data_IF_422689325905
#
_entry.id   IF_422689325905
#
_cell.length_a   1.000
_cell.length_b   1.000
_cell.length_c   1.000
_cell.angle_alpha   90.00
_cell.angle_beta   90.00
_cell.angle_gamma   90.00
#
_symmetry.space_group_name_H-M   'P 1'
#
loop_
_entity.id
_entity.type
_entity.pdbx_description
1 polymer ?
#
# COMPACT_ATOMS: atom_id res chain seq x y z
N UNK A 1 14.78 -7.87 11.41
CA UNK A 1 14.88 -6.35 11.40
C UNK A 1 15.84 -5.83 11.97
N UNK A 2 16.29 -5.16 11.21
CA UNK A 2 17.70 -4.33 12.19
C UNK A 2 17.06 -2.90 11.94
N UNK A 3 16.98 -2.36 13.35
CA UNK A 3 16.91 -1.05 13.86
C UNK A 3 18.35 0.00 13.40
N UNK A 4 18.81 0.46 13.02
CA UNK A 4 19.98 1.61 12.66
C UNK A 4 19.39 2.96 13.38
N UNK A 5 20.25 3.37 14.24
CA UNK A 5 19.33 4.83 14.78
C UNK A 5 19.72 5.81 14.48
N UNK A 6 20.14 5.92 12.87
CA UNK A 6 20.31 7.02 12.20
C UNK A 6 19.31 7.39 11.46
N UNK A 7 17.80 7.01 11.45
CA UNK A 7 16.79 7.68 10.70
C UNK A 7 16.82 7.23 9.02
N UNK A 8 17.58 6.63 8.51
CA UNK A 8 17.78 6.11 7.10
C UNK A 8 16.92 4.64 6.70
N UNK A 9 15.68 4.74 6.69
CA UNK A 9 14.94 3.80 6.26
C UNK A 9 15.57 3.17 5.29
N UNK A 10 16.23 1.76 4.75
CA UNK A 10 16.58 1.20 4.00
C UNK A 10 15.80 0.32 3.12
N UNK A 11 15.25 0.30 2.21
CA UNK A 11 14.37 -1.09 1.78
C UNK A 11 15.19 -1.91 1.12
N UNK A 12 15.12 -2.99 1.43
CA UNK A 12 15.30 -4.36 0.80
C UNK A 12 14.32 -5.14 -0.09
N UNK A 13 14.66 -5.03 -1.41
CA UNK A 13 14.06 -5.93 -2.18
C UNK A 13 14.45 -7.59 -1.95
N UNK A 14 13.47 -8.25 -1.72
CA UNK A 14 13.48 -9.72 -1.25
C UNK A 14 12.56 -10.72 -2.12
N UNK A 15 13.46 -11.50 -2.63
CA UNK A 15 12.53 -12.83 -3.73
C UNK A 15 11.68 -13.04 -2.95
N UNK A 16 10.48 -13.53 -3.24
CA UNK A 16 9.14 -14.18 -2.67
C UNK A 16 9.70 -15.72 -3.19
N UNK A 17 10.19 -16.42 -2.32
CA UNK A 17 10.62 -17.68 -2.57
C UNK A 17 9.45 -18.82 -3.08
N UNK A 18 10.24 -18.88 -4.45
CA UNK A 18 9.66 -19.84 -5.50
C UNK A 18 10.74 -20.64 -6.11
N UNK A 19 10.70 -21.66 -5.22
CA UNK A 19 12.08 -22.46 -5.30
C UNK A 19 12.83 -21.81 -5.65
N UNK A 20 13.84 -22.74 -4.57
CA UNK A 20 15.15 -22.09 -3.94
C UNK A 20 16.03 -20.99 -4.82
N UNK A 21 15.64 -20.28 -4.65
CA UNK A 21 16.18 -18.86 -4.32
C UNK A 21 17.74 -18.38 -3.83
N UNK A 22 18.49 -18.84 -3.97
CA UNK A 22 19.95 -18.81 -3.05
C UNK A 22 20.27 -16.84 -3.23
N UNK A 23 19.44 -16.08 -3.07
CA UNK A 23 19.61 -14.75 -4.05
C UNK A 23 19.74 -14.23 -2.77
N UNK A 24 20.86 -13.39 -2.26
CA UNK A 24 21.12 -12.56 -1.27
C UNK A 24 20.34 -11.18 -1.26
N UNK A 25 19.90 -10.69 -0.01
CA UNK A 25 18.86 -9.55 0.07
C UNK A 25 19.60 -8.21 -0.78
N UNK A 26 19.22 -7.55 -1.69
CA UNK A 26 19.73 -6.61 -2.49
C UNK A 26 19.35 -5.27 -1.66
N UNK A 27 19.54 -4.36 -1.58
CA UNK A 27 19.55 -2.78 -1.05
C UNK A 27 18.94 -2.55 -2.29
N UNK A 28 17.93 -1.51 -1.99
CA UNK A 28 17.85 -1.07 -3.49
C UNK A 28 18.59 0.07 -3.74
N UNK A 29 19.34 0.59 -3.34
CA UNK A 29 20.65 1.78 -3.89
C UNK A 29 21.58 0.57 -5.04
N UNK A 30 21.79 -0.92 -4.39
CA UNK A 30 22.57 -1.43 -4.84
C UNK A 30 21.93 -1.73 -6.22
N UNK A 31 20.88 -1.95 -6.65
CA UNK A 31 20.13 -2.01 -7.50
C UNK A 31 20.01 -1.42 -8.83
N UNK A 32 19.88 -0.11 -7.81
CA UNK A 32 19.32 0.88 -8.56
C UNK A 32 20.85 1.80 -9.53
N UNK A 33 21.94 1.44 -8.02
CA UNK A 33 23.02 2.26 -8.74
C UNK A 33 23.67 1.87 -10.50
N UNK A 34 23.54 0.66 -10.35
CA UNK A 34 24.34 -0.34 -11.68
C UNK A 34 23.34 0.63 -12.99
N UNK A 35 21.82 0.61 -12.53
CA UNK A 35 20.92 0.46 -13.64
C UNK A 35 21.07 2.41 -14.30
N UNK A 36 21.36 3.30 -13.41
CA UNK A 36 21.52 4.72 -13.17
C UNK A 36 23.10 4.67 -13.79
N UNK A 37 23.80 4.24 -13.32
CA UNK A 37 25.05 4.55 -14.51
C UNK A 37 25.40 3.66 -15.86
N UNK A 38 24.22 2.50 -16.04
CA UNK A 38 23.90 1.78 -17.58
C UNK A 38 22.85 3.27 -18.32
N UNK A 39 22.21 3.58 -17.75
CA UNK A 39 21.28 4.78 -18.37
C UNK A 39 22.46 6.29 -18.44
N UNK A 40 23.56 6.40 -17.74
CA UNK A 40 23.93 7.41 -17.84
C UNK A 40 25.23 7.29 -19.22
N UNK A 41 25.43 6.31 -19.44
CA UNK A 41 26.41 5.66 -20.60
C UNK A 41 25.26 5.64 -21.65
N UNK A 42 24.28 5.63 -21.73
CA UNK A 42 23.21 5.78 -23.18
C UNK A 42 23.13 7.09 -23.20
N UNK A 43 23.80 7.75 -24.01
CA UNK A 43 23.32 9.14 -24.82
C UNK A 43 21.79 8.75 -25.42
N UNK A 44 20.94 8.62 -24.30
CA UNK A 44 19.40 8.82 -24.50
C UNK A 44 19.11 10.11 -24.37
N UNK A 45 18.68 10.41 -26.49
CA UNK A 45 18.21 11.53 -27.10
C UNK A 45 17.03 11.98 -26.00
N UNK A 46 17.17 13.16 -25.84
CA UNK A 46 15.98 13.99 -24.54
C UNK A 46 14.78 13.90 -25.10
N UNK A 47 14.46 13.53 -26.86
CA UNK A 47 13.30 12.72 -27.08
C UNK A 47 12.65 12.21 -26.99
N UNK A 48 13.26 10.37 -25.95
CA UNK A 48 13.49 9.41 -25.81
C UNK A 48 12.96 9.46 -24.54
N UNK A 49 13.93 9.92 -23.82
CA UNK A 49 13.74 10.96 -22.50
C UNK A 49 11.76 11.28 -21.71
N UNK A 50 11.58 12.27 -22.45
CA UNK A 50 10.27 12.74 -22.59
C UNK A 50 9.26 11.57 -22.81
N UNK A 51 9.52 10.85 -23.53
CA UNK A 51 8.49 10.12 -24.58
C UNK A 51 8.17 8.99 -22.92
N UNK A 52 9.59 8.31 -22.31
CA UNK A 52 9.47 7.36 -21.22
C UNK A 52 8.83 8.08 -19.68
N UNK A 53 9.15 9.71 -19.58
CA UNK A 53 8.88 10.60 -18.75
C UNK A 53 6.99 10.54 -18.49
N UNK A 54 6.49 10.85 -19.97
CA UNK A 54 5.01 10.90 -20.07
C UNK A 54 4.29 9.44 -20.16
N UNK A 55 4.94 8.27 -20.57
CA UNK A 55 4.35 7.29 -19.79
C UNK A 55 4.46 6.77 -18.64
N UNK A 56 5.65 7.34 -18.04
CA UNK A 56 5.76 6.45 -16.29
C UNK A 56 4.48 7.57 -15.48
N UNK A 57 4.46 8.63 -16.07
CA UNK A 57 3.52 9.94 -15.75
C UNK A 57 1.86 9.05 -15.70
N UNK A 58 1.72 8.42 -16.77
CA UNK A 58 0.88 7.73 -16.98
C UNK A 58 0.17 7.23 -16.12
N UNK A 59 1.53 6.09 -15.95
CA UNK A 59 1.03 4.60 -15.28
C UNK A 59 0.93 4.89 -14.07
N UNK A 60 1.49 6.06 -13.43
CA UNK A 60 1.55 6.39 -12.25
C UNK A 60 0.50 7.15 -11.72
N UNK A 61 -0.33 7.97 -12.38
CA UNK A 61 -1.79 7.78 -12.38
C UNK A 61 -2.70 7.53 -12.37
N UNK A 62 -2.32 6.26 -13.06
CA UNK A 62 -3.18 5.33 -13.34
C UNK A 62 -3.28 4.12 -12.55
N UNK A 63 -1.92 3.86 -11.55
CA UNK A 63 -1.88 3.34 -10.57
C UNK A 63 -2.48 3.74 -9.21
N UNK A 64 -2.09 5.28 -9.15
CA UNK A 64 -3.11 6.11 -8.26
C UNK A 64 -4.57 5.99 -8.19
N UNK A 65 -4.88 6.27 -9.23
CA UNK A 65 -6.74 6.13 -8.92
C UNK A 65 -7.30 5.00 -8.82
N UNK A 66 -7.05 3.67 -9.40
CA UNK A 66 -7.02 2.47 -8.82
C UNK A 66 -6.46 2.22 -7.19
N UNK A 67 -5.68 2.71 -6.74
CA UNK A 67 -5.22 2.58 -5.52
C UNK A 67 -6.38 3.59 -4.59
N UNK A 68 -6.56 4.45 -5.11
CA UNK A 68 -7.44 5.11 -4.15
C UNK A 68 -8.84 4.86 -4.26
N UNK A 69 -9.39 4.11 -5.36
CA UNK A 69 -10.63 3.40 -5.86
C UNK A 69 -10.96 2.24 -4.37
N UNK A 70 -9.72 1.90 -3.87
CA UNK A 70 -9.63 0.84 -3.42
C UNK A 70 -9.43 0.81 -1.91
N UNK A 71 -8.72 2.40 -1.41
CA UNK A 71 -8.66 2.49 -0.43
C UNK A 71 -10.17 3.22 -0.19
N UNK A 72 -11.32 3.68 -1.00
CA UNK A 72 -12.28 4.05 -0.59
C UNK A 72 -13.22 2.85 -0.54
N UNK A 73 -13.33 1.89 -0.85
CA UNK A 73 -13.74 0.78 -1.04
C UNK A 73 -13.84 0.18 0.14
N UNK A 74 -12.62 -0.08 0.76
CA UNK A 74 -12.68 -0.31 2.17
C UNK A 74 -12.76 0.12 3.19
N UNK A 75 -12.82 1.98 3.04
CA UNK A 75 -13.56 2.95 3.72
C UNK A 75 -14.90 2.67 4.23
N UNK A 76 -15.44 1.96 2.90
CA UNK A 76 -16.79 2.02 2.46
C UNK A 76 -17.65 1.44 3.31
N UNK A 77 -16.65 0.09 3.09
CA UNK A 77 -16.85 -1.68 3.85
C UNK A 77 -16.60 -1.32 5.19
N UNK A 78 -15.77 -1.01 5.58
CA UNK A 78 -16.14 -0.43 7.26
C UNK A 78 -16.67 0.30 7.72
N UNK A 79 -17.26 1.68 6.92
CA UNK A 79 -18.20 2.18 7.71
C UNK A 79 -19.52 1.53 7.51
N UNK A 80 -19.80 0.63 6.49
CA UNK A 80 -21.38 -0.04 6.91
C UNK A 80 -21.21 -1.39 7.99
N UNK A 81 -19.88 -1.79 8.05
CA UNK A 81 -19.79 -2.50 8.98
C UNK A 81 -20.42 -1.99 10.60
N UNK A 82 -19.84 -1.06 10.06
CA UNK A 82 -19.76 -0.19 11.83
C UNK A 82 -21.57 0.28 12.03
N UNK A 83 -21.99 0.30 10.69
CA UNK A 83 -23.25 0.37 11.09
C UNK A 83 -24.13 0.03 11.10
N UNK A 84 -24.04 -1.60 11.02
CA UNK A 84 -24.39 -2.88 11.08
C UNK A 84 -24.16 -3.05 12.50
N UNK A 85 -23.57 -2.87 13.34
CA UNK A 85 -22.97 -2.92 14.83
C UNK A 85 -23.68 -1.85 14.93
N UNK A 86 -23.69 -0.99 15.27
CA UNK A 86 -25.26 0.11 15.70
C UNK A 86 -26.05 -0.39 15.39
N UNK A 87 -26.88 -0.98 14.15
CA UNK A 87 -28.04 -1.41 14.23
C UNK A 87 -28.15 -2.73 14.74
N UNK A 88 -27.36 -3.63 15.24
CA UNK A 88 -27.67 -4.59 15.75
C UNK A 88 -27.61 -4.44 17.58
N UNK A 89 -27.02 -3.02 17.80
CA UNK A 89 -27.04 -2.86 19.14
C UNK A 89 -28.70 -2.38 19.51
N UNK A 90 -29.71 -2.01 18.24
CA UNK A 90 -30.42 -0.85 18.67
C UNK A 90 -31.84 -2.59 18.33
N UNK A 91 -31.27 -3.20 17.83
CA UNK A 91 -32.10 -4.48 17.98
C UNK A 91 -32.29 -5.25 19.17
N UNK A 92 -31.11 -4.80 19.76
CA UNK A 92 -30.90 -5.66 21.31
C UNK A 92 -32.41 -4.80 22.45
N UNK A 93 -31.67 -3.73 22.49
CA UNK A 93 -32.05 -2.45 23.06
C UNK A 93 -33.57 -2.32 22.69
N UNK A 94 -34.12 -3.23 21.94
CA UNK A 94 -35.73 -2.77 21.06
C UNK A 94 -36.56 -4.18 21.85
N UNK A 95 -35.32 -5.42 22.41
CA UNK A 95 -36.21 -6.58 22.72
C UNK A 95 -36.38 -7.58 21.54
N UNK A 96 -35.64 -6.95 20.54
CA UNK A 96 -36.02 -7.44 19.03
C UNK A 96 -35.35 -8.89 18.81
N UNK A 97 -34.08 -9.19 19.22
CA UNK A 97 -33.48 -10.41 19.70
C UNK A 97 -32.90 -10.45 20.64
N UNK A 98 -32.63 -11.62 20.90
CA UNK A 98 -31.84 -12.56 21.63
C UNK A 98 -30.55 -12.08 22.41
N UNK A 99 -29.75 -11.81 23.92
CA UNK A 99 -28.41 -11.49 23.99
C UNK A 99 -27.33 -12.73 23.28
N UNK A 100 -27.72 -13.69 23.90
CA UNK A 100 -27.03 -14.81 22.61
C UNK A 100 -26.90 -14.40 21.33
N UNK A 101 -27.97 -14.39 20.74
CA UNK A 101 -27.95 -14.00 19.35
C UNK A 101 -27.12 -12.67 18.58
N UNK A 102 -27.64 -11.55 19.68
CA UNK A 102 -26.69 -10.17 19.67
C UNK A 102 -24.81 -10.78 19.89
N UNK A 103 -24.51 -11.20 20.95
CA UNK A 103 -23.25 -11.71 21.03
C UNK A 103 -22.60 -12.26 19.98
N UNK A 104 -23.27 -13.36 19.46
CA UNK A 104 -22.70 -14.32 18.45
C UNK A 104 -22.51 -13.33 17.24
N UNK A 105 -23.51 -12.69 16.87
CA UNK A 105 -23.61 -11.76 15.65
C UNK A 105 -22.58 -10.61 15.64
N UNK A 106 -22.76 -10.09 16.49
CA UNK A 106 -21.70 -8.86 16.61
C UNK A 106 -20.19 -9.31 17.29
N UNK A 107 -19.83 -10.40 17.21
CA UNK A 107 -18.36 -11.37 17.28
C UNK A 107 -18.04 -11.73 16.08
N UNK A 108 -18.74 -11.86 15.33
CA UNK A 108 -18.83 -12.27 13.77
C UNK A 108 -18.54 -10.49 13.02
N UNK A 109 -19.21 -9.52 13.56
CA UNK A 109 -19.09 -8.01 12.66
C UNK A 109 -17.76 -7.93 13.32
N UNK A 110 -17.32 -7.73 14.72
CA UNK A 110 -16.23 -7.46 15.01
C UNK A 110 -14.90 -8.22 14.57
N UNK A 111 -15.12 -9.39 14.10
CA UNK A 111 -13.85 -9.80 13.38
C UNK A 111 -14.03 -9.57 11.83
N UNK A 112 -15.01 -9.29 11.22
CA UNK A 112 -15.23 -8.36 10.06
C UNK A 112 -14.39 -6.99 10.00
N UNK A 113 -14.55 -6.28 11.02
CA UNK A 113 -14.13 -4.40 11.24
C UNK A 113 -13.01 -4.97 11.62
N UNK A 114 -12.09 -5.56 12.35
CA UNK A 114 -10.85 -5.68 12.48
C UNK A 114 -9.77 -6.03 11.05
N UNK A 115 -10.69 -7.30 9.88
CA UNK A 115 -10.06 -7.23 8.76
C UNK A 115 -9.89 -5.97 8.15
N UNK A 116 -11.34 -5.44 8.07
CA UNK A 116 -10.79 -3.92 7.45
C UNK A 116 -10.29 -3.34 7.77
N UNK A 117 -10.32 -2.95 8.76
CA UNK A 117 -8.95 -1.98 9.51
C UNK A 117 -8.01 -2.40 9.35
N UNK A 118 -7.04 -3.47 9.27
CA UNK A 118 -5.71 -4.07 9.02
C UNK A 118 -6.02 -3.55 7.73
N UNK A 119 -6.69 -3.57 6.42
CA UNK A 119 -6.99 -3.54 5.04
C UNK A 119 -6.80 -2.27 4.40
N UNK A 120 -7.82 -1.46 5.32
CA UNK A 120 -7.51 0.15 5.54
C UNK A 120 -5.76 0.65 5.74
N UNK A 121 -5.25 0.19 6.90
CA UNK A 121 -4.33 0.68 6.89
C UNK A 121 -3.00 0.33 6.23
N UNK A 122 -3.32 -0.55 5.76
CA UNK A 122 -1.97 -1.57 4.69
C UNK A 122 -2.14 -0.63 3.80
N UNK A 123 -3.52 -0.57 2.99
CA UNK A 123 -3.50 0.34 1.83
C UNK A 123 -3.06 1.64 2.17
N UNK A 124 -3.04 2.61 3.28
CA UNK A 124 -2.69 3.84 3.70
C UNK A 124 -1.17 3.87 3.63
N UNK A 125 -0.45 3.20 4.30
CA UNK A 125 0.80 2.64 4.96
C UNK A 125 1.30 2.31 3.39
N UNK A 126 1.03 1.96 2.49
CA UNK A 126 1.71 1.09 1.01
C UNK A 126 1.17 3.21 0.31
N UNK A 127 0.17 3.96 0.27
CA UNK A 127 0.32 4.97 -0.42
C UNK A 127 1.23 5.83 -0.18
N UNK A 128 1.36 6.23 1.20
CA UNK A 128 2.73 7.28 2.10
C UNK A 128 4.22 6.40 1.43
N UNK A 129 4.26 5.20 1.35
CA UNK A 129 5.73 4.49 0.99
C UNK A 129 5.73 5.03 -0.61
N UNK A 130 4.61 4.56 -1.48
CA UNK A 130 4.73 4.94 -3.11
C UNK A 130 4.93 6.73 -3.41
N UNK A 131 4.17 7.39 -2.39
CA UNK A 131 4.26 9.05 -2.75
C UNK A 131 5.76 9.34 -2.51
N UNK A 132 6.21 9.06 -1.03
CA UNK A 132 7.99 9.31 -0.82
C UNK A 132 8.76 8.63 -1.62
N UNK A 133 8.79 7.64 -2.49
CA UNK A 133 9.73 7.10 -3.27
C UNK A 133 9.36 8.35 -4.39
N UNK A 134 8.47 8.86 -5.03
CA UNK A 134 7.76 9.63 -6.04
C UNK A 134 8.84 10.52 -5.94
N UNK A 135 8.10 11.16 -4.56
CA UNK A 135 8.81 12.69 -4.45
C UNK A 135 10.38 12.65 -4.38
N UNK A 136 11.29 11.20 -4.02
CA UNK A 136 12.49 11.26 -4.05
C UNK A 136 12.92 11.00 -5.11
N UNK A 137 12.23 10.38 -6.51
CA UNK A 137 13.00 10.25 -7.88
C UNK A 137 12.37 11.37 -8.58
N UNK A 138 11.54 12.83 -8.28
CA UNK A 138 11.29 13.42 -8.98
C UNK A 138 12.36 14.62 -8.72
N UNK A 139 13.11 14.97 -7.23
CA UNK A 139 13.76 15.50 -6.49
C UNK A 139 15.31 15.38 -6.92
N UNK A 140 15.77 13.82 -7.70
CA UNK A 140 16.70 13.62 -7.41
C UNK A 140 17.51 13.40 -9.13
N UNK A 141 16.41 13.41 -9.88
CA UNK A 141 16.37 13.14 -11.60
C UNK A 141 16.12 14.52 -12.56
N UNK A 142 15.33 15.25 -11.83
CA UNK A 142 14.58 16.53 -11.94
C UNK A 142 15.18 17.78 -11.50
N UNK A 143 16.35 17.57 -9.91
CA UNK A 143 16.41 18.84 -9.51
C UNK A 143 18.09 19.28 -9.73
#
# INVERSE_FOLDING_TARGET
>A
MSHKPSGKEYVYLKCSHFKDCDNPQLSEIQVLKPIEEELKCLSVREEIFSYIKKDLEHIIRKQNKEHNQEVKLARSQYDKCQNKIKTLRSLLLEDKITPEEYRDMNEDLKQEQYELENKVALLTAADENFSIAITHYHNNVIG
#
